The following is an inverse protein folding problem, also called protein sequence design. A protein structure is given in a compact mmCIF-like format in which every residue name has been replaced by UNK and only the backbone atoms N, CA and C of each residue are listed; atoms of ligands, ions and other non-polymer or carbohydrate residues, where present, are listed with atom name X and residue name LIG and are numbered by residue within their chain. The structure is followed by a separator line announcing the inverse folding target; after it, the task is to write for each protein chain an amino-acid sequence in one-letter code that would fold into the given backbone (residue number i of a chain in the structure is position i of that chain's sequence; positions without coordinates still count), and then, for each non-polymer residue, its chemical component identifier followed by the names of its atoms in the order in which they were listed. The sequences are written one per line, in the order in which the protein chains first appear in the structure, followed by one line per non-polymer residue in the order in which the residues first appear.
data_IF_355764906299
#
_entry.id   IF_355764906299
#
_cell.length_a   1.000
_cell.length_b   1.000
_cell.length_c   1.000
_cell.angle_alpha   90.00
_cell.angle_beta   90.00
_cell.angle_gamma   90.00
#
_symmetry.space_group_name_H-M   'P 1'
#
loop_
_entity.id
_entity.type
_entity.pdbx_description
1 polymer ?
#
# COMPACT_ATOMS: atom_id res chain seq x y z
N UNK A 1 16.04 -23.61 1.91
CA UNK A 1 16.09 -22.62 2.73
C UNK A 1 16.70 -21.40 1.77
N UNK A 2 18.11 -21.37 2.05
CA UNK A 2 19.17 -20.75 2.06
C UNK A 2 19.63 -20.75 0.25
N UNK A 3 19.14 -22.31 -0.20
CA UNK A 3 19.27 -21.90 -1.78
C UNK A 3 18.17 -21.58 -2.48
N UNK A 4 17.12 -21.83 -1.88
CA UNK A 4 15.54 -21.41 -2.40
C UNK A 4 15.66 -19.03 -2.35
N UNK A 5 16.40 -18.77 -1.47
CA UNK A 5 16.15 -17.13 -0.86
C UNK A 5 17.92 -16.61 -2.14
N UNK A 6 18.65 -17.38 -2.35
CA UNK A 6 19.63 -17.07 -3.14
C UNK A 6 19.49 -17.19 -4.56
N UNK A 7 18.16 -17.38 -5.21
CA UNK A 7 17.81 -17.37 -7.07
C UNK A 7 17.40 -16.38 -7.02
N UNK A 8 17.11 -15.01 -6.14
CA UNK A 8 16.97 -13.61 -6.59
C UNK A 8 17.11 -12.55 -5.61
N UNK A 9 18.70 -12.54 -5.14
CA UNK A 9 19.04 -12.05 -3.35
C UNK A 9 18.46 -10.53 -3.32
N UNK A 10 18.86 -9.80 -4.32
CA UNK A 10 18.29 -8.62 -4.08
C UNK A 10 16.19 -8.17 -4.06
N UNK A 11 15.58 -9.23 -4.78
CA UNK A 11 14.28 -8.99 -4.66
C UNK A 11 13.82 -9.26 -3.55
N UNK A 12 14.22 -10.82 -3.06
CA UNK A 12 13.94 -11.64 -2.14
C UNK A 12 14.31 -10.63 -0.56
N UNK A 13 15.73 -10.14 -0.38
CA UNK A 13 15.61 -8.57 0.66
C UNK A 13 15.11 -7.74 0.80
N UNK A 14 14.58 -7.32 -0.85
CA UNK A 14 13.41 -6.25 -0.59
C UNK A 14 12.15 -6.47 0.09
N UNK A 15 11.97 -8.08 0.10
CA UNK A 15 10.38 -8.45 -0.27
C UNK A 15 10.58 -8.56 1.88
N UNK A 16 11.86 -8.93 2.14
CA UNK A 16 11.90 -9.12 3.84
C UNK A 16 11.95 -8.08 3.84
N UNK A 17 12.74 -7.11 3.38
CA UNK A 17 12.37 -5.25 4.42
C UNK A 17 10.98 -5.01 4.05
N UNK A 18 9.96 -5.12 3.30
CA UNK A 18 8.64 -4.81 3.19
C UNK A 18 8.07 -5.75 3.99
N UNK A 19 8.14 -6.93 4.21
CA UNK A 19 7.37 -7.80 5.05
C UNK A 19 7.44 -7.10 7.11
N UNK A 20 9.07 -6.88 6.99
CA UNK A 20 8.93 -5.92 8.82
C UNK A 20 8.76 -4.52 8.44
N UNK A 21 8.54 -3.79 7.40
CA UNK A 21 7.47 -2.82 7.46
C UNK A 21 6.23 -2.89 7.56
N UNK A 22 5.32 -3.71 6.97
CA UNK A 22 3.74 -4.38 7.06
C UNK A 22 3.74 -4.90 8.70
N UNK A 23 4.47 -5.69 9.30
CA UNK A 23 4.65 -5.74 10.34
C UNK A 23 4.58 -4.53 11.39
N UNK A 24 5.59 -3.56 11.41
CA UNK A 24 6.10 -2.84 12.08
C UNK A 24 4.24 -1.13 11.69
N UNK A 25 4.01 -1.50 10.88
CA UNK A 25 3.01 -0.48 10.19
C UNK A 25 1.56 -0.39 11.22
N UNK A 26 1.26 -2.08 11.28
CA UNK A 26 0.40 -3.10 11.81
C UNK A 26 0.67 -2.85 13.20
N UNK A 27 1.61 -3.45 14.38
CA UNK A 27 2.07 -2.57 15.12
C UNK A 27 1.75 -1.62 15.52
N UNK A 28 2.42 -0.44 15.32
CA UNK A 28 1.83 1.19 15.13
C UNK A 28 0.57 1.09 15.56
N UNK A 29 -0.14 1.19 14.14
CA UNK A 29 -1.55 1.67 13.74
C UNK A 29 -2.38 0.79 14.95
N UNK A 30 -2.12 -0.40 15.33
CA UNK A 30 -2.79 -0.88 16.38
C UNK A 30 -2.69 -0.46 18.35
N UNK A 31 -1.21 0.12 18.13
CA UNK A 31 -0.92 0.96 19.60
C UNK A 31 -1.41 2.30 19.45
N UNK A 32 -1.45 2.87 18.38
CA UNK A 32 -2.15 4.50 17.86
C UNK A 32 -3.36 4.24 18.66
N UNK A 33 -4.37 3.26 17.61
CA UNK A 33 -5.79 3.25 17.87
C UNK A 33 -6.35 2.92 19.12
N UNK A 34 -5.21 2.21 19.75
CA UNK A 34 -5.71 1.99 21.49
C UNK A 34 -5.74 3.04 22.59
N UNK A 35 -4.63 4.26 21.59
CA UNK A 35 -4.32 5.52 22.88
C UNK A 35 -5.76 6.54 22.63
N UNK A 36 -5.45 7.02 23.89
CA UNK A 36 -6.58 8.14 23.73
C UNK A 36 -5.75 9.70 23.67
N UNK A 37 -4.44 9.46 23.34
CA UNK A 37 -4.26 10.61 22.74
C UNK A 37 -3.66 10.66 21.24
N UNK A 38 -4.05 12.02 20.97
CA UNK A 38 -4.50 11.71 19.40
C UNK A 38 -3.22 12.59 18.45
N UNK A 39 -3.08 11.55 17.38
CA UNK A 39 -1.73 11.33 16.79
C UNK A 39 -1.63 12.77 15.95
N UNK A 40 -0.42 13.37 16.60
CA UNK A 40 0.28 14.51 15.65
C UNK A 40 0.74 14.43 14.59
N UNK A 41 -0.24 14.95 13.37
CA UNK A 41 0.25 14.89 12.02
C UNK A 41 1.06 15.30 11.75
N UNK A 42 1.28 16.82 12.09
CA UNK A 42 2.44 17.93 11.79
C UNK A 42 3.33 17.83 11.91
N UNK A 43 3.66 17.41 13.77
CA UNK A 43 4.89 17.09 14.42
C UNK A 43 5.31 15.74 15.26
N UNK A 44 6.18 15.48 14.75
CA UNK A 44 6.69 14.26 15.42
C UNK A 44 7.54 13.56 14.42
N UNK A 45 7.72 11.59 15.13
CA UNK A 45 8.67 10.85 14.44
C UNK A 45 7.63 10.06 13.65
N UNK A 46 5.98 9.74 14.00
CA UNK A 46 4.82 9.73 12.95
C UNK A 46 4.97 10.20 11.36
N UNK A 47 5.26 11.68 11.55
CA UNK A 47 4.97 12.38 10.56
C UNK A 47 5.78 11.85 9.69
N UNK A 48 7.40 11.49 9.99
CA UNK A 48 8.05 10.98 9.30
C UNK A 48 7.96 9.31 8.77
N UNK A 49 7.60 8.45 9.01
CA UNK A 49 7.09 7.06 8.72
C UNK A 49 6.45 7.25 7.32
N UNK A 50 5.24 7.56 6.79
CA UNK A 50 4.43 8.20 5.91
C UNK A 50 6.09 8.08 4.59
N UNK A 51 6.69 9.15 4.65
CA UNK A 51 7.69 9.34 3.46
C UNK A 51 8.78 8.33 3.62
N UNK A 52 8.94 7.83 4.73
CA UNK A 52 10.00 6.79 4.96
C UNK A 52 9.50 5.49 4.82
N UNK A 53 8.52 5.06 4.74
CA UNK A 53 8.00 3.94 3.50
C UNK A 53 7.78 3.72 2.54
N UNK A 54 6.99 4.96 2.05
CA UNK A 54 6.86 5.46 0.43
C UNK A 54 8.10 5.23 -0.26
N UNK A 55 9.71 5.49 0.19
CA UNK A 55 10.67 5.18 -0.18
C UNK A 55 10.66 3.56 -0.84
N UNK A 56 10.73 2.53 0.04
CA UNK A 56 10.70 1.48 -0.31
C UNK A 56 9.84 0.42 -1.47
N UNK A 57 9.22 1.83 -1.97
CA UNK A 57 8.28 1.71 -3.42
C UNK A 57 9.40 1.71 -4.59
N UNK A 58 10.78 2.68 -4.43
CA UNK A 58 11.36 3.20 -5.22
C UNK A 58 12.12 1.93 -6.23
N UNK A 59 12.63 0.86 -5.28
CA UNK A 59 13.69 0.06 -6.02
C UNK A 59 12.63 -1.17 -7.20
N UNK A 60 11.53 -1.46 -6.24
CA UNK A 60 10.30 -2.22 -7.41
C UNK A 60 10.04 -1.35 -8.35
N UNK A 61 10.18 -0.03 -8.41
CA UNK A 61 9.57 0.64 -9.31
C UNK A 61 10.35 0.44 -10.24
N UNK A 62 11.71 0.89 -10.45
CA UNK A 62 13.17 1.10 -11.50
C UNK A 62 13.39 -0.39 -11.52
N UNK A 63 13.10 -1.31 -10.91
CA UNK A 63 12.99 -3.12 -11.43
C UNK A 63 11.64 -2.96 -13.32
N UNK A 64 10.47 -2.60 -12.34
CA UNK A 64 9.92 -2.70 -13.42
C UNK A 64 9.54 -1.80 -14.75
N UNK A 65 10.61 -0.92 -14.76
CA UNK A 65 11.03 0.07 -15.66
C UNK A 65 11.62 -0.50 -16.89
N UNK A 66 12.76 -1.14 -16.46
CA UNK A 66 13.23 -1.97 -17.50
C UNK A 66 12.49 -2.87 -18.20
N UNK A 67 11.05 -3.28 -18.19
CA UNK A 67 10.29 -3.66 -18.67
C UNK A 67 9.60 -3.20 -20.25
N UNK A 68 9.77 -3.44 -21.52
CA UNK A 68 8.66 -2.90 -22.43
C UNK A 68 7.44 -2.28 -22.37
N UNK A 69 6.80 -1.59 -23.33
CA UNK A 69 5.81 -1.82 -23.40
C UNK A 69 4.84 -0.81 -22.51
N UNK A 70 3.33 -0.57 -22.32
CA UNK A 70 2.42 -0.14 -21.88
C UNK A 70 2.26 0.04 -20.77
N UNK A 71 3.16 -0.98 -20.29
CA UNK A 71 3.53 -0.85 -18.53
C UNK A 71 4.16 0.29 -18.00
N UNK A 72 4.77 0.43 -18.26
CA UNK A 72 5.90 1.75 -18.28
C UNK A 72 5.06 2.84 -17.71
N UNK A 73 4.00 2.88 -18.28
CA UNK A 73 2.48 4.07 -18.09
C UNK A 73 2.25 3.68 -16.42
N UNK A 74 2.07 2.47 -16.29
CA UNK A 74 1.35 1.96 -15.16
C UNK A 74 2.48 2.34 -14.01
N UNK A 75 3.83 1.85 -14.34
CA UNK A 75 4.73 2.33 -13.03
C UNK A 75 5.08 3.85 -13.04
N UNK A 76 5.07 4.37 -13.84
CA UNK A 76 4.91 5.57 -14.12
C UNK A 76 3.75 6.32 -12.82
N UNK A 77 2.88 5.96 -12.96
CA UNK A 77 1.85 6.31 -12.03
C UNK A 77 1.94 6.34 -10.84
N UNK A 78 2.64 5.00 -10.40
CA UNK A 78 2.13 4.52 -9.33
C UNK A 78 3.87 4.92 -8.95
N UNK A 79 4.90 5.72 -9.56
CA UNK A 79 5.99 6.43 -8.97
C UNK A 79 5.75 7.91 -8.54
N UNK A 80 5.12 8.15 -9.56
CA UNK A 80 4.22 9.40 -9.15
C UNK A 80 3.47 9.30 -7.91
N UNK A 81 2.49 8.64 -7.56
CA UNK A 81 2.04 8.28 -6.45
C UNK A 81 3.20 8.04 -5.31
N UNK A 82 4.21 7.27 -5.15
CA UNK A 82 5.23 7.26 -4.03
C UNK A 82 5.98 8.90 -4.14
N UNK A 83 6.40 9.30 -5.08
CA UNK A 83 7.18 10.97 -5.12
C UNK A 83 6.12 11.77 -4.40
N UNK A 84 4.53 11.58 -4.31
CA UNK A 84 3.99 13.08 -3.78
C UNK A 84 4.22 12.81 -2.98
N UNK A 85 3.78 11.22 -2.50
CA UNK A 85 3.81 10.90 -0.59
C UNK A 85 5.39 11.21 0.14
N UNK A 86 6.25 11.28 -0.33
CA UNK A 86 7.65 11.25 -0.13
C UNK A 86 7.74 13.24 -0.14
N UNK A 87 7.50 13.87 -1.21
CA UNK A 87 7.90 15.50 -1.39
C UNK A 87 7.14 16.43 -0.64
N UNK A 88 5.47 16.04 -0.79
CA UNK A 88 4.85 16.80 -0.18
C UNK A 88 4.56 16.67 1.68
N UNK A 89 4.97 15.87 2.33
CA UNK A 89 5.35 15.88 3.70
C UNK A 89 6.92 16.51 4.11
N UNK A 90 7.62 16.33 2.94
CA UNK A 90 8.92 16.69 3.31
C UNK A 90 9.09 18.32 3.10
N UNK A 91 8.25 18.80 2.13
CA UNK A 91 8.24 19.90 1.77
C UNK A 91 7.52 21.06 3.48
N UNK A 92 6.76 19.86 3.65
CA UNK A 92 5.80 20.33 5.19
C UNK A 92 6.95 20.84 6.37
N UNK A 93 7.23 19.36 6.33
CA UNK A 93 8.55 19.34 7.59
C UNK A 93 9.40 20.16 7.28
N UNK A 94 9.96 20.89 6.22
CA UNK A 94 10.86 22.04 5.84
C UNK A 94 10.72 23.25 5.91
N UNK A 95 8.95 23.67 6.47
CA UNK A 95 8.44 24.73 7.10
C UNK A 95 8.45 25.88 6.05
N UNK A 96 7.58 25.96 4.80
CA UNK A 96 7.57 27.11 3.93
C UNK A 96 6.45 26.68 2.91
N UNK A 97 5.61 26.41 3.20
CA UNK A 97 4.39 26.78 2.26
C UNK A 97 3.07 26.77 3.22
N UNK A 98 2.12 27.89 2.56
CA UNK A 98 0.89 28.53 3.18
C UNK A 98 -0.26 27.54 1.79
N UNK A 99 -0.11 26.71 1.27
CA UNK A 99 -0.63 26.22 -0.17
C UNK A 99 -1.29 25.15 0.59
N UNK A 100 -2.86 25.87 0.51
CA UNK A 100 -3.58 24.35 1.06
C UNK A 100 -3.54 22.63 0.66
N UNK A 101 -3.13 22.69 -0.68
CA UNK A 101 -2.64 21.34 -0.99
C UNK A 101 -1.44 20.47 -0.38
N UNK A 102 -0.93 21.57 0.38
CA UNK A 102 0.49 21.29 1.65
C UNK A 102 -0.16 20.92 2.69
N UNK A 103 -1.28 21.24 3.47
CA UNK A 103 -2.05 21.23 4.73
C UNK A 103 -2.66 19.91 4.63
N UNK A 104 -3.68 19.64 3.70
CA UNK A 104 -4.36 18.43 3.35
C UNK A 104 -4.20 17.35 2.70
N UNK A 105 -2.68 17.48 2.90
CA UNK A 105 -2.19 16.45 2.17
C UNK A 105 -2.04 14.84 2.28
N UNK A 106 -3.04 14.80 3.78
CA UNK A 106 -3.17 13.07 4.33
C UNK A 106 -4.35 12.78 3.83
N UNK A 107 -5.60 13.98 3.48
CA UNK A 107 -6.73 13.39 3.00
C UNK A 107 -6.57 12.75 1.21
N UNK A 108 -5.53 13.80 0.60
CA UNK A 108 -5.49 13.37 -0.93
C UNK A 108 -4.41 11.96 -1.12
N UNK A 109 -3.67 12.02 0.00
CA UNK A 109 -2.81 10.49 0.01
C UNK A 109 -3.52 9.35 -0.24
N UNK A 110 -4.80 8.88 0.67
CA UNK A 110 -5.49 8.12 0.63
C UNK A 110 -6.21 7.82 -0.55
N UNK A 111 -6.41 9.28 -1.36
CA UNK A 111 -7.12 9.39 -2.78
C UNK A 111 -6.22 8.91 -3.93
N UNK A 112 -4.99 9.18 -4.00
CA UNK A 112 -3.54 8.91 -5.17
C UNK A 112 -3.17 7.71 -4.81
N UNK A 113 -3.25 7.26 -3.51
CA UNK A 113 -2.85 5.79 -3.04
C UNK A 113 -3.77 4.80 -3.35
N UNK A 114 -4.83 4.91 -3.32
CA UNK A 114 -5.83 3.93 -4.00
C UNK A 114 -6.02 4.05 -5.02
N UNK A 115 -6.13 4.76 -5.91
CA UNK A 115 -6.13 5.06 -7.38
C UNK A 115 -4.32 4.16 -7.79
N UNK A 116 -3.74 4.75 -7.18
CA UNK A 116 -2.13 3.44 -7.79
C UNK A 116 -2.33 2.69 -7.41
N UNK A 117 -3.04 1.73 -6.49
CA UNK A 117 -3.32 0.71 -6.17
C UNK A 117 -4.36 -0.23 -6.99
N UNK A 118 -5.71 0.90 -7.53
CA UNK A 118 -6.44 -0.08 -8.64
C UNK A 118 -5.51 0.41 -9.74
N UNK A 119 -4.55 1.05 -10.19
CA UNK A 119 -3.70 0.39 -11.47
C UNK A 119 -3.02 -0.86 -11.48
N UNK A 120 -2.21 -0.85 -10.16
CA UNK A 120 -1.37 -2.34 -9.87
C UNK A 120 -3.00 -4.01 -10.02
N UNK A 121 -3.54 -3.25 -9.73
CA UNK A 121 -4.51 -4.72 -9.10
C UNK A 121 -5.51 -4.82 -10.82
N UNK A 122 -5.45 -3.61 -11.29
CA UNK A 122 -6.14 -3.80 -12.43
C UNK A 122 -5.33 -4.49 -13.50
N UNK A 123 -4.12 -3.83 -13.49
CA UNK A 123 -3.20 -4.69 -14.35
C UNK A 123 -3.14 -6.09 -14.01
N UNK A 124 -2.78 -6.62 -13.22
CA UNK A 124 -2.72 -7.59 -12.88
C UNK A 124 -3.76 -8.98 -12.97
N UNK A 125 -5.25 -8.27 -12.91
CA UNK A 125 -6.35 -8.67 -12.87
C UNK A 125 -6.44 -9.13 -14.72
N UNK A 126 -6.01 -7.62 -15.39
CA UNK A 126 -6.49 -8.25 -16.63
C UNK A 126 -5.64 -8.85 -17.04
N UNK A 127 -4.01 -8.93 -17.08
CA UNK A 127 -2.95 -9.89 -17.55
C UNK A 127 -3.53 -11.00 -17.29
N UNK A 128 -4.26 -11.50 -15.96
CA UNK A 128 -4.22 -12.92 -15.73
C UNK A 128 -5.63 -13.60 -16.66
N UNK A 129 -6.11 -12.15 -16.48
CA UNK A 129 -8.14 -12.96 -17.50
C UNK A 129 -7.43 -12.65 -18.99
N UNK A 130 -6.48 -11.98 -19.52
CA UNK A 130 -6.54 -12.11 -21.23
C UNK A 130 -5.27 -13.45 -21.72
N UNK A 131 -4.60 -14.10 -20.31
CA UNK A 131 -3.77 -14.93 -20.41
C UNK A 131 -2.49 -14.27 -21.52
N UNK A 132 -2.37 -12.65 -20.50
CA UNK A 132 -0.91 -12.33 -21.40
C UNK A 132 0.08 -12.60 -20.65
N UNK A 133 1.07 -12.63 -20.83
CA UNK A 133 2.61 -12.76 -20.43
C UNK A 133 2.98 -11.45 -19.22
N UNK A 134 3.14 -11.93 -17.69
CA UNK A 134 3.21 -10.69 -16.89
C UNK A 134 4.59 -10.09 -17.22
N UNK A 135 4.63 -8.76 -17.83
CA UNK A 135 6.10 -7.95 -17.56
C UNK A 135 6.23 -7.75 -16.05
N UNK A 136 7.54 -7.95 -15.99
CA UNK A 136 8.22 -8.67 -15.03
C UNK A 136 9.91 -8.08 -14.92
N UNK A 137 10.37 -7.07 -14.45
CA UNK A 137 11.42 -7.13 -14.25
C UNK A 137 12.57 -8.39 -13.77
N UNK A 138 13.99 -7.95 -14.17
CA UNK A 138 14.83 -8.78 -14.84
C UNK A 138 15.59 -9.39 -13.24
N UNK A 139 14.95 -8.83 -11.96
CA UNK A 139 15.52 -9.21 -10.72
C UNK A 139 14.37 -10.16 -10.25
N UNK A 140 13.17 -9.87 -10.22
CA UNK A 140 11.99 -10.90 -10.25
C UNK A 140 10.99 -12.03 -10.93
N UNK A 141 10.21 -12.82 -10.41
CA UNK A 141 9.52 -13.85 -11.12
C UNK A 141 8.04 -13.69 -10.21
N UNK A 142 7.67 -12.72 -11.16
CA UNK A 142 6.09 -12.79 -11.42
C UNK A 142 5.30 -13.36 -11.74
N UNK A 143 5.82 -14.50 -13.03
CA UNK A 143 5.56 -15.86 -13.51
C UNK A 143 4.98 -16.60 -12.09
N UNK A 144 6.01 -16.95 -11.77
CA UNK A 144 5.83 -18.00 -10.81
C UNK A 144 5.02 -17.78 -9.57
N UNK A 145 5.38 -16.54 -8.99
CA UNK A 145 4.20 -16.49 -8.08
C UNK A 145 2.65 -16.09 -8.21
N UNK A 146 2.43 -15.77 -9.44
CA UNK A 146 0.74 -15.78 -9.84
C UNK A 146 0.08 -16.38 -10.71
N UNK A 147 1.19 -17.79 -10.85
CA UNK A 147 0.82 -19.20 -11.16
C UNK A 147 0.29 -20.02 -9.88
N UNK A 148 1.28 -19.55 -9.07
CA UNK A 148 1.28 -20.57 -7.52
C UNK A 148 0.01 -20.66 -7.40
N UNK A 149 -0.09 -22.01 -6.09
CA UNK A 149 -0.81 -22.12 -5.42
C UNK A 149 -1.73 -21.14 -4.53
N UNK A 150 -0.96 -20.42 -3.87
CA UNK A 150 -1.04 -18.99 -3.29
C UNK A 150 -1.73 -17.98 -4.06
N UNK A 151 -1.73 -18.03 -5.37
CA UNK A 151 -2.17 -17.17 -6.49
C UNK A 151 -3.76 -17.11 -6.11
N UNK A 152 -4.49 -18.18 -5.76
CA UNK A 152 -5.69 -18.32 -5.54
C UNK A 152 -6.35 -18.79 -4.07
N UNK A 153 -6.95 -17.50 -3.51
CA UNK A 153 -7.30 -17.86 -2.26
C UNK A 153 -8.81 -17.83 -2.47
N UNK A 154 -9.69 -18.46 -1.66
CA UNK A 154 -11.23 -18.59 -1.69
C UNK A 154 -11.71 -18.90 -3.19
N UNK A 155 -11.42 -19.10 -3.81
CA UNK A 155 -11.48 -19.59 -5.53
C UNK A 155 -11.01 -18.36 -5.95
N UNK A 156 -11.25 -17.64 -5.63
CA UNK A 156 -10.19 -16.48 -6.72
C UNK A 156 -9.05 -16.21 -6.63
N UNK A 157 -8.62 -15.22 -7.66
CA UNK A 157 -7.47 -14.50 -8.02
C UNK A 157 -7.03 -13.61 -6.65
N UNK A 158 -5.91 -13.42 -6.23
CA UNK A 158 -5.42 -12.19 -5.00
C UNK A 158 -5.72 -11.24 -5.91
N UNK A 159 -5.85 -10.69 -7.38
CA UNK A 159 -5.79 -9.80 -8.22
C UNK A 159 -7.01 -8.81 -8.15
N UNK A 160 -7.64 -10.23 -7.91
CA UNK A 160 -9.65 -9.63 -7.82
C UNK A 160 -9.95 -8.83 -6.67
N UNK A 161 -9.21 -9.93 -5.28
CA UNK A 161 -9.58 -9.22 -4.08
C UNK A 161 -9.22 -7.74 -3.92
N UNK A 162 -7.59 -7.73 -4.36
CA UNK A 162 -6.67 -6.34 -4.10
C UNK A 162 -7.42 -5.70 -4.53
N UNK A 163 -7.70 -6.05 -6.10
CA UNK A 163 -8.88 -5.21 -6.86
C UNK A 163 -10.02 -4.57 -6.06
N UNK A 164 -10.88 -5.28 -5.69
CA UNK A 164 -12.57 -5.02 -4.79
C UNK A 164 -11.62 -4.23 -3.58
N UNK A 165 -10.67 -4.98 -2.90
CA UNK A 165 -10.16 -3.94 -1.88
C UNK A 165 -10.10 -2.49 -1.74
N UNK A 166 -9.08 -2.04 -3.38
CA UNK A 166 -8.61 -0.70 -3.05
C UNK A 166 -9.93 -0.24 -3.71
N UNK A 167 -11.34 -0.53 -4.88
CA UNK A 167 -12.20 0.18 -4.85
C UNK A 167 -13.08 0.14 -3.45
N UNK A 168 -13.44 -1.01 -2.57
CA UNK A 168 -13.76 -0.44 -1.75
C UNK A 168 -13.49 0.90 -0.72
N UNK A 169 -11.75 0.89 -0.78
CA UNK A 169 -11.28 1.90 0.06
C UNK A 169 -11.49 3.35 -0.71
N UNK A 170 -11.49 3.33 -2.14
CA UNK A 170 -12.01 4.35 -2.73
C UNK A 170 -13.53 4.50 -2.67
N UNK A 171 -14.48 3.79 -2.68
CA UNK A 171 -15.48 4.20 -2.46
C UNK A 171 -15.82 4.39 -1.16
N UNK A 172 -15.16 4.23 0.02
CA UNK A 172 -15.38 4.86 1.07
C UNK A 172 -14.92 5.68 1.28
N UNK A 173 -13.73 6.39 0.84
CA UNK A 173 -13.39 7.71 0.67
C UNK A 173 -14.16 8.76 -0.26
N UNK A 174 -14.98 8.52 -0.97
CA UNK A 174 -16.25 8.95 -1.76
C UNK A 174 -16.93 9.23 -0.86
N UNK A 175 -17.84 8.28 0.04
CA UNK A 175 -18.91 8.32 0.78
C UNK A 175 -18.37 8.93 2.30
N UNK A 176 -17.06 9.31 2.57
CA UNK A 176 -16.52 10.27 3.90
C UNK A 176 -16.47 11.45 2.87
N UNK A 177 -15.98 12.01 1.50
CA UNK A 177 -16.38 13.23 1.43
C UNK A 177 -18.13 13.93 1.24
N UNK A 178 -18.70 12.90 0.70
CA UNK A 178 -20.04 13.34 -0.01
C UNK A 178 -21.29 12.97 0.33
N UNK A 179 -21.00 11.82 1.62
CA UNK A 179 -22.11 11.56 2.38
C UNK A 179 -22.74 12.05 3.40
N UNK A 180 -23.74 11.53 3.94
CA UNK A 180 -24.44 11.78 5.51
C UNK A 180 -23.66 12.47 6.53
N UNK A 181 -23.63 13.27 7.26
CA UNK A 181 -22.86 13.85 8.15
C UNK A 181 -23.17 12.12 9.05
N UNK A 182 -24.11 11.28 9.20
CA UNK A 182 -24.17 9.79 10.11
C UNK A 182 -23.13 9.27 9.56
N UNK A 183 -23.59 8.69 8.52
CA UNK A 183 -22.14 7.75 7.96
C UNK A 183 -21.11 8.41 8.08
N UNK A 184 -20.37 9.83 7.42
CA UNK A 184 -18.98 10.16 7.73
C UNK A 184 -18.21 9.98 8.64
N UNK A 185 -18.85 10.09 10.22
CA UNK A 185 -17.85 9.34 11.49
C UNK A 185 -17.68 8.07 11.35
N UNK A 186 -18.61 7.28 11.02
CA UNK A 186 -18.16 5.53 10.76
C UNK A 186 -17.42 5.34 9.57
N UNK A 187 -17.09 5.99 8.60
CA UNK A 187 -16.42 5.77 7.16
C UNK A 187 -14.97 5.80 7.50
N UNK A 188 -14.54 6.67 8.19
CA UNK A 188 -12.85 6.30 8.41
C UNK A 188 -12.60 5.52 9.04
N UNK A 189 -13.31 4.52 9.90
CA UNK A 189 -13.26 3.77 10.91
C UNK A 189 -13.12 2.12 9.86
N UNK A 190 -14.21 2.17 8.96
CA UNK A 190 -14.33 1.08 8.18
C UNK A 190 -13.55 1.43 6.88
N UNK A 191 -13.03 2.21 6.88
CA UNK A 191 -11.44 2.37 5.65
C UNK A 191 -10.60 1.92 6.23
N UNK A 192 -10.31 2.64 7.77
CA UNK A 192 -9.11 2.15 8.61
C UNK A 192 -9.16 0.16 8.55
N UNK A 193 -10.39 -0.28 9.09
CA UNK A 193 -10.29 -1.77 8.86
C UNK A 193 -10.06 -2.43 7.97
N UNK A 194 -10.45 -1.57 6.56
CA UNK A 194 -10.34 -2.63 5.51
C UNK A 194 -8.48 -2.54 5.00
N UNK A 195 -8.00 -1.25 5.51
CA UNK A 195 -6.61 -0.73 5.28
C UNK A 195 -5.79 -2.11 6.06
N UNK A 196 -6.37 -2.18 7.64
CA UNK A 196 -5.18 -2.88 8.33
C UNK A 196 -5.99 -4.64 7.44
N UNK A 197 -6.93 -5.04 7.42
CA UNK A 197 -6.98 -6.40 7.08
C UNK A 197 -6.13 -6.60 5.44
N UNK A 198 -5.86 -5.67 4.61
CA UNK A 198 -5.45 -5.75 3.51
C UNK A 198 -3.68 -5.42 3.93
N UNK A 199 -3.50 -5.00 4.80
CA UNK A 199 -2.15 -4.98 5.45
C UNK A 199 -1.40 -6.47 6.28
N UNK A 200 -2.37 -6.98 6.77
CA UNK A 200 -2.56 -8.23 7.67
C UNK A 200 -2.45 -9.85 6.00
N UNK A 201 -3.01 -9.10 5.29
CA UNK A 201 -3.04 -9.97 3.87
C UNK A 201 -1.78 -9.93 3.00
N UNK A 202 -1.51 -8.65 3.08
CA UNK A 202 -0.22 -8.24 2.12
C UNK A 202 1.16 -9.01 3.04
N UNK A 203 1.06 -8.78 4.05
CA UNK A 203 2.27 -9.44 5.08
C UNK A 203 1.93 -10.96 5.16
N UNK A 204 0.83 -11.41 5.17
CA UNK A 204 1.13 -12.97 4.86
C UNK A 204 1.45 -13.39 3.50
N UNK A 205 1.08 -12.68 2.16
CA UNK A 205 1.43 -13.14 0.68
C UNK A 205 3.01 -12.64 0.94
N UNK A 206 3.63 -11.79 1.13
CA UNK A 206 5.16 -11.54 1.20
C UNK A 206 6.00 -12.01 2.22
N UNK A 207 5.09 -12.61 2.98
CA UNK A 207 5.93 -13.79 3.59
C UNK A 207 6.17 -15.56 3.22
N UNK A 208 5.20 -15.70 2.08
CA UNK A 208 5.08 -16.73 1.21
C UNK A 208 6.47 -16.79 0.16
N UNK A 209 6.61 -15.57 -0.50
CA UNK A 209 7.02 -15.17 -1.27
C UNK A 209 8.85 -15.77 -1.25
N UNK A 210 9.43 -14.95 -0.29
CA UNK A 210 11.02 -15.48 -0.05
C UNK A 210 11.42 -16.88 0.64
N UNK A 211 10.47 -17.15 1.59
CA UNK A 211 10.18 -17.99 2.77
C UNK A 211 10.00 -19.24 1.93
N UNK A 212 9.11 -19.52 0.86
CA UNK A 212 8.08 -20.62 0.59
C UNK A 212 8.51 -21.10 -0.67
N UNK A 213 8.38 -19.57 -1.63
CA UNK A 213 8.14 -19.92 -3.03
C UNK A 213 9.36 -19.45 -3.90
N UNK A 214 10.36 -18.62 -3.22
CA UNK A 214 11.85 -18.21 -3.46
C UNK A 214 11.60 -17.25 -4.42
N UNK A 215 10.81 -16.77 -5.04
CA UNK A 215 10.30 -15.83 -5.96
C UNK A 215 9.57 -14.77 -5.77
N UNK A 216 9.88 -13.79 -5.65
CA UNK A 216 8.99 -12.31 -5.48
C UNK A 216 8.98 -11.64 -6.75
N UNK A 217 7.35 -10.79 -6.46
CA UNK A 217 6.78 -10.16 -7.39
C UNK A 217 6.93 -8.64 -7.08
N UNK A 218 7.57 -7.86 -8.49
CA UNK A 218 7.15 -6.72 -7.78
C UNK A 218 6.17 -5.59 -7.47
N UNK A 219 5.27 -6.28 -8.27
CA UNK A 219 3.57 -6.13 -8.55
C UNK A 219 3.06 -6.41 -7.10
N UNK A 220 2.84 -7.43 -6.18
CA UNK A 220 2.87 -7.70 -5.40
C UNK A 220 3.69 -6.42 -3.97
N UNK A 221 5.13 -6.64 -4.29
CA UNK A 221 5.56 -5.16 -3.18
C UNK A 221 4.99 -3.72 -3.50
N UNK A 222 4.68 -3.94 -4.44
CA UNK A 222 3.92 -1.91 -4.90
C UNK A 222 2.81 -2.32 -3.78
N UNK A 223 1.68 -3.14 -4.39
CA UNK A 223 0.62 -3.56 -3.62
C UNK A 223 1.11 -2.97 -2.00
N UNK A 224 1.65 -3.77 -2.10
CA UNK A 224 1.76 -4.15 -0.48
C UNK A 224 1.98 -2.63 0.29
N UNK A 225 3.41 -2.07 -0.29
CA UNK A 225 3.71 -0.48 -0.22
C UNK A 225 2.66 0.24 0.50
N UNK A 226 1.77 0.69 -0.97
CA UNK A 226 0.41 1.26 -1.01
C UNK A 226 -0.24 1.27 0.06
N UNK A 227 -0.45 -0.72 0.24
CA UNK A 227 -1.53 -0.31 1.81
C UNK A 227 -1.08 0.15 3.10
N UNK A 228 0.53 -0.05 3.32
CA UNK A 228 1.35 0.53 4.45
C UNK A 228 1.03 2.31 4.12
N UNK A 229 1.41 2.24 3.12
CA UNK A 229 0.46 4.06 2.83
C UNK A 229 -0.39 4.46 3.37
N UNK A 230 -1.59 3.51 2.78
CA UNK A 230 -2.95 3.86 3.29
C UNK A 230 -3.37 3.40 5.06
N UNK A 231 -2.78 2.69 5.61
CA UNK A 231 -2.94 2.40 6.65
C UNK A 231 -2.52 3.35 7.52
N UNK A 232 -1.25 4.15 7.71
CA UNK A 232 -0.71 5.14 7.96
C UNK A 232 -1.26 6.52 7.82
N UNK A 233 -1.69 6.08 6.37
CA UNK A 233 -2.67 7.97 6.04
C UNK A 233 -3.95 7.76 6.53
N UNK A 234 -4.79 6.78 7.06
CA UNK A 234 -5.94 6.30 7.83
C UNK A 234 -6.40 6.40 9.38
N UNK A 235 -5.27 5.91 9.70
CA UNK A 235 -4.86 5.80 11.56
C UNK A 235 -5.19 6.99 11.99
N UNK A 236 -4.92 8.17 11.80
CA UNK A 236 -5.09 9.63 12.53
C UNK A 236 -6.42 9.80 12.29
N UNK A 237 -7.69 9.39 11.33
CA UNK A 237 -9.05 10.10 11.50
C UNK A 237 -9.57 8.40 11.75
N UNK A 238 -9.50 7.46 11.90
CA UNK A 238 -9.89 6.22 13.07
C UNK A 238 -9.80 6.66 14.01
N UNK A 239 -8.28 7.33 14.45
CA UNK A 239 -8.58 7.39 16.31
C UNK A 239 -9.69 8.48 16.50
N UNK A 240 -9.78 9.51 15.95
CA UNK A 240 -10.94 10.50 16.12
C UNK A 240 -12.54 10.05 16.22
N UNK A 241 -12.37 8.68 16.04
CA UNK A 241 -13.63 7.84 15.67
C UNK A 241 -13.51 7.60 17.48
N UNK A 242 -12.36 6.46 17.74
CA UNK A 242 -12.33 5.87 18.74
C UNK A 242 -12.26 6.76 20.73
N UNK A 243 -11.66 7.90 19.90
CA UNK A 243 -11.88 8.66 21.04
C UNK A 243 -13.56 8.85 21.23
N UNK A 244 -14.28 9.25 20.55
CA UNK A 244 -15.56 9.77 20.66
C UNK A 244 -16.63 9.06 20.65
N UNK A 245 -15.99 7.32 20.80
CA UNK A 245 -17.10 6.30 21.06
C UNK A 245 -16.73 6.14 23.03
N UNK A 246 -15.79 6.62 23.42
CA UNK A 246 -15.59 6.11 25.06
C UNK A 246 -16.13 7.55 26.18
N UNK A 247 -16.80 8.69 25.13
CA UNK A 247 -17.34 9.41 25.60
C UNK A 247 -18.86 9.06 25.85
#
# INVERSE_FOLDING_TARGET
MIDIFMKSPAANSLAVLVFLALVFTCLVSLTFSMRNAPVQTEKGWYAKLLPGFSVLGIPAALDLFQSEGNVVLIVAIVLMVFILNIVVPLLKIRGNSSNSLILDWYKWSILITSIGGLFVAGYLAFVHTSGAEIACGPSSDCESVQTSKYAFMLGFHVSTIGLLGYVGILLGWLVWQLGPRTIQRITPLLIWGMCFFGVLFSAYLTFLEPFVLGATCMWCIFSAVLMIILLLATTPYAQQVFTVAED
#
